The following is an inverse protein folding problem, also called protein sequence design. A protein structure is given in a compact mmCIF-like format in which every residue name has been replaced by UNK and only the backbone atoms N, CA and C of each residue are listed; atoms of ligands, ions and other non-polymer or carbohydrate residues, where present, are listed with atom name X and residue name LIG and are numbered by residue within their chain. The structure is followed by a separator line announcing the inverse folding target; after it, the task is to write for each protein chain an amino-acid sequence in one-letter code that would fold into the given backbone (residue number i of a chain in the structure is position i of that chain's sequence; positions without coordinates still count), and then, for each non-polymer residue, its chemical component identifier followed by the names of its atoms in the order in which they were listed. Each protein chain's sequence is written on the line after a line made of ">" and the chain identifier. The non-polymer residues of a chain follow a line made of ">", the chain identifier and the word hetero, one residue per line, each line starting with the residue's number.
data_IF_365293185249
#
_entry.id   IF_365293185249
#
_cell.length_a   1.000
_cell.length_b   1.000
_cell.length_c   1.000
_cell.angle_alpha   90.00
_cell.angle_beta   90.00
_cell.angle_gamma   90.00
#
_symmetry.space_group_name_H-M   'P 1'
#
loop_
_entity.id
_entity.type
_entity.pdbx_description
1 polymer ?
#
# COMPACT_ATOMS: atom_id res chain seq x y z
N UNK A 1 -13.50 2.74 -0.48
CA UNK A 1 -13.51 1.72 -1.73
C UNK A 1 -12.99 2.69 -2.79
N UNK A 2 -12.33 1.63 -3.80
CA UNK A 2 -11.79 2.50 -4.89
C UNK A 2 -11.67 1.97 -5.94
N UNK A 3 -12.33 2.69 -7.14
CA UNK A 3 -11.93 1.90 -8.36
C UNK A 3 -10.88 2.72 -8.93
N UNK A 4 -9.46 1.63 -9.52
CA UNK A 4 -8.47 1.99 -10.19
C UNK A 4 -8.43 2.44 -11.68
N UNK A 5 -7.63 3.86 -12.24
CA UNK A 5 -7.94 4.50 -13.18
C UNK A 5 -7.40 3.00 -13.88
N UNK A 6 -8.17 2.90 -15.24
CA UNK A 6 -8.59 1.78 -16.37
C UNK A 6 -9.01 0.15 -15.94
N UNK A 7 -9.19 0.36 -14.28
CA UNK A 7 -9.69 -1.08 -13.63
C UNK A 7 -11.14 -1.25 -13.45
N UNK A 8 -11.43 -2.36 -14.04
CA UNK A 8 -12.94 -2.51 -14.02
C UNK A 8 -13.37 -3.49 -12.61
N UNK A 9 -12.40 -3.80 -11.67
CA UNK A 9 -12.54 -4.24 -10.32
C UNK A 9 -12.68 -3.37 -9.48
N UNK A 10 -13.60 -2.37 -8.38
CA UNK A 10 -13.23 -2.26 -7.28
C UNK A 10 -12.11 -2.64 -6.26
N UNK A 11 -11.60 -1.63 -5.48
CA UNK A 11 -10.56 -2.36 -4.66
C UNK A 11 -10.71 -1.74 -2.86
N UNK A 12 -10.33 -2.41 -1.86
CA UNK A 12 -10.91 -1.62 -0.70
C UNK A 12 -8.96 -1.76 -0.27
N UNK A 13 -8.83 -0.53 0.56
CA UNK A 13 -7.38 -0.75 1.20
C UNK A 13 -7.65 -1.09 2.35
N UNK A 14 -6.89 -2.20 3.66
CA UNK A 14 -7.21 -2.84 4.75
C UNK A 14 -6.05 -2.78 5.32
N UNK A 15 -4.77 -2.36 4.72
CA UNK A 15 -3.53 -2.56 5.65
C UNK A 15 -2.69 -0.89 5.52
N UNK A 16 -1.89 -0.89 6.57
CA UNK A 16 -0.94 0.03 6.71
C UNK A 16 0.22 -0.69 6.64
N UNK A 17 1.43 -0.17 6.36
CA UNK A 17 3.02 -0.21 6.80
C UNK A 17 3.11 -1.89 6.53
N UNK A 18 2.74 -2.37 4.99
CA UNK A 18 2.62 -3.58 5.01
C UNK A 18 4.19 -4.21 4.55
N UNK A 19 4.60 -5.13 5.30
CA UNK A 19 5.73 -5.72 4.70
C UNK A 19 5.34 -7.15 3.95
N UNK A 20 6.39 -7.58 3.26
CA UNK A 20 6.25 -8.12 1.80
C UNK A 20 6.94 -9.82 2.80
N UNK A 21 6.49 -10.99 2.72
CA UNK A 21 7.15 -12.04 3.57
C UNK A 21 8.69 -12.55 2.84
N UNK A 22 8.68 -12.22 1.94
CA UNK A 22 9.50 -12.54 0.95
C UNK A 22 10.34 -11.19 0.46
N UNK A 23 10.08 -10.44 0.82
CA UNK A 23 11.29 -9.39 0.42
C UNK A 23 11.72 -7.70 1.48
N UNK A 24 12.61 -7.16 1.20
CA UNK A 24 12.74 -6.03 2.20
C UNK A 24 11.57 -5.12 1.88
N UNK A 25 11.11 -5.17 1.41
CA UNK A 25 10.47 -4.40 1.11
C UNK A 25 9.06 -3.70 1.29
N UNK A 26 8.75 -2.66 2.32
CA UNK A 26 7.70 -2.20 3.05
C UNK A 26 6.59 -1.23 2.27
N UNK A 27 5.63 -1.51 1.55
CA UNK A 27 4.51 -0.69 1.00
C UNK A 27 3.89 0.37 2.11
N UNK A 28 3.57 1.29 1.93
CA UNK A 28 2.38 1.61 2.67
C UNK A 28 1.15 1.58 3.07
N UNK A 29 0.42 1.56 1.85
CA UNK A 29 -0.86 0.75 2.00
C UNK A 29 -0.79 -0.67 1.14
N UNK A 30 -1.62 -1.66 1.61
CA UNK A 30 -1.92 -2.49 0.52
C UNK A 30 -4.19 -3.10 0.47
N UNK A 31 -3.92 -3.26 -0.69
CA UNK A 31 -5.89 -3.47 -0.56
C UNK A 31 -6.05 -4.47 -1.61
N UNK A 32 -7.10 -5.38 -1.40
CA UNK A 32 -8.09 -6.48 -1.82
C UNK A 32 -9.31 -5.98 -2.54
N UNK A 33 -9.64 -7.11 -3.50
CA UNK A 33 -10.97 -6.80 -4.28
C UNK A 33 -11.77 -7.18 -3.65
N UNK A 34 -12.93 -6.06 -3.66
CA UNK A 34 -14.39 -6.01 -3.16
C UNK A 34 -15.13 -6.63 -4.11
N UNK A 35 -15.91 -7.28 -3.67
CA UNK A 35 -16.40 -7.98 -1.68
C UNK A 35 -15.61 -8.71 -1.30
N UNK A 36 -14.67 -9.85 -2.76
CA UNK A 36 -14.07 -10.86 -2.06
C UNK A 36 -13.37 -11.14 -1.05
N UNK A 37 -12.94 -9.55 -0.28
CA UNK A 37 -11.79 -9.51 0.53
C UNK A 37 -10.52 -10.06 0.06
N UNK A 38 -9.61 -10.12 1.42
CA UNK A 38 -7.87 -11.04 0.90
C UNK A 38 -8.35 -12.67 0.87
N UNK A 39 -7.75 -12.79 -0.33
CA UNK A 39 -8.08 -14.24 -0.69
C UNK A 39 -6.85 -14.80 -0.97
N UNK A 40 -5.24 -14.10 -1.13
CA UNK A 40 -3.95 -14.17 -1.69
C UNK A 40 -3.08 -13.37 -1.79
N UNK A 41 -2.17 -13.58 -1.69
CA UNK A 41 -1.35 -12.29 -2.44
C UNK A 41 -1.31 -12.52 -3.43
N UNK A 42 -1.40 -12.91 -4.36
CA UNK A 42 -1.52 -12.44 -6.02
C UNK A 42 -3.04 -11.40 -6.41
N UNK A 43 -4.20 -10.90 -5.02
CA UNK A 43 -4.81 -10.37 -5.28
C UNK A 43 -4.74 -9.10 -4.54
N UNK A 44 -3.48 -9.30 -3.88
CA UNK A 44 -2.78 -7.81 -3.39
C UNK A 44 -2.42 -6.80 -3.99
N UNK A 45 -3.33 -5.33 -3.85
CA UNK A 45 -2.65 -4.73 -4.55
C UNK A 45 -1.59 -3.64 -3.39
N UNK A 46 -0.60 -3.51 -3.91
CA UNK A 46 0.28 -2.50 -2.66
C UNK A 46 0.83 -0.97 -3.43
N UNK A 47 0.63 0.03 -2.41
CA UNK A 47 0.42 0.98 -3.08
C UNK A 47 1.46 1.99 -1.72
N UNK A 48 2.35 2.63 -2.49
CA UNK A 48 3.23 3.75 -1.86
C UNK A 48 1.90 4.96 -1.85
N UNK A 49 2.56 5.65 -0.91
CA UNK A 49 1.71 7.22 -0.53
C UNK A 49 2.87 7.68 -1.14
N UNK A 50 1.96 9.14 -1.30
CA UNK A 50 2.97 10.88 -2.11
C UNK A 50 3.94 10.36 -0.99
N UNK A 51 4.91 10.20 -1.43
CA UNK A 51 6.69 10.51 -1.01
C UNK A 51 6.38 12.33 -1.72
N UNK A 52 6.41 13.37 -1.25
CA UNK A 52 6.82 14.48 -1.05
C UNK A 52 8.10 15.14 -0.94
N UNK A 53 8.35 16.20 -1.08
CA UNK A 53 10.02 16.00 -0.96
C UNK A 53 9.84 16.62 0.49
N UNK A 54 8.98 17.61 1.18
CA UNK A 54 8.77 17.58 2.88
C UNK A 54 8.83 16.41 3.44
N UNK A 55 7.20 15.46 2.76
CA UNK A 55 7.42 14.27 3.63
C UNK A 55 8.91 13.16 3.82
N UNK A 56 9.73 13.26 2.94
CA UNK A 56 10.61 12.51 2.75
C UNK A 56 11.80 12.69 3.87
N UNK A 57 11.87 14.37 3.38
CA UNK A 57 12.79 14.94 4.30
C UNK A 57 12.45 14.72 6.07
N UNK A 58 11.35 14.80 6.08
CA UNK A 58 10.46 14.56 7.98
C UNK A 58 10.85 13.02 8.30
N UNK A 59 10.75 11.90 7.53
CA UNK A 59 11.10 10.89 7.64
C UNK A 59 12.37 11.10 7.96
N UNK A 60 13.55 11.29 6.87
CA UNK A 60 14.73 11.00 7.34
C UNK A 60 15.63 12.22 8.33
N UNK A 61 14.49 12.81 9.24
CA UNK A 61 14.80 13.90 10.36
C UNK A 61 14.63 12.48 11.39
N UNK A 62 13.16 11.59 11.75
CA UNK A 62 12.79 11.37 12.42
C UNK A 62 13.45 9.98 12.22
N UNK A 63 14.07 9.34 11.32
CA UNK A 63 15.03 7.99 11.41
C UNK A 63 16.56 8.16 12.43
N UNK A 64 16.74 9.34 12.52
CA UNK A 64 18.21 9.45 13.18
C UNK A 64 17.86 9.91 14.71
N UNK A 65 16.73 9.54 15.52
CA UNK A 65 16.20 9.37 16.97
C UNK A 65 15.63 7.90 17.17
#
# INVERSE_FOLDING_TARGET
>A
MVLLKGGTKKIVIYGRKQGQVNGNKMWDYVSCPYPHGNLSKEYNVFFKGFETVEELELRNKLSKF
#
